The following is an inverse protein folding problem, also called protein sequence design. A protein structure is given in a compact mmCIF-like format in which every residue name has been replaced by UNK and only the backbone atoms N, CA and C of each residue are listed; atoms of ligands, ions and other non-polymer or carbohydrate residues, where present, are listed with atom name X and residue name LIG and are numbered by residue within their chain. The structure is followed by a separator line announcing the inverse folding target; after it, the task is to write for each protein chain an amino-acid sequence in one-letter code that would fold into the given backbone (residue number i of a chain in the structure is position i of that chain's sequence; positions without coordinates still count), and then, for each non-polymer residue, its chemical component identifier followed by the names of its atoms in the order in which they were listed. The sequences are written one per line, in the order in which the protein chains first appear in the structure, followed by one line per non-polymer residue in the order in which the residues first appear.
data_IF_719669629290
#
_entry.id   IF_719669629290
#
_cell.length_a   1.000
_cell.length_b   1.000
_cell.length_c   1.000
_cell.angle_alpha   90.00
_cell.angle_beta   90.00
_cell.angle_gamma   90.00
#
_symmetry.space_group_name_H-M   'P 1'
#
loop_
_entity.id
_entity.type
_entity.pdbx_description
1 polymer ?
#
# COMPACT_ATOMS: atom_id res chain seq x y z
N UNK A 1 -12.56 -9.95 -17.35
CA UNK A 1 -12.51 -8.09 -17.26
C UNK A 1 -13.12 -8.26 -15.48
N UNK A 2 -12.97 -7.17 -14.60
CA UNK A 2 -13.56 -6.66 -13.55
C UNK A 2 -14.74 -6.95 -13.34
N UNK A 3 -15.33 -7.50 -11.76
CA UNK A 3 -16.42 -6.91 -11.92
C UNK A 3 -16.78 -5.97 -10.70
N UNK A 4 -17.29 -4.82 -10.79
CA UNK A 4 -17.50 -3.85 -9.43
C UNK A 4 -19.06 -3.45 -9.66
N UNK A 5 -19.31 -3.02 -8.55
CA UNK A 5 -20.11 -2.03 -8.26
C UNK A 5 -20.53 -0.69 -6.91
N UNK A 6 -21.60 0.26 -6.91
CA UNK A 6 -21.21 1.18 -6.03
C UNK A 6 -21.51 0.59 -5.10
N UNK A 7 -21.98 1.35 -3.49
CA UNK A 7 -22.50 1.13 -2.60
C UNK A 7 -22.59 2.27 -1.64
N UNK A 8 -23.48 2.01 -0.73
CA UNK A 8 -23.80 3.07 0.04
C UNK A 8 -22.78 3.06 0.98
N UNK A 9 -22.16 4.05 1.30
CA UNK A 9 -20.90 4.24 2.26
C UNK A 9 -21.25 4.63 3.63
N UNK A 10 -20.81 3.78 4.41
CA UNK A 10 -20.51 5.09 5.83
C UNK A 10 -19.32 5.96 6.04
N UNK A 11 -19.71 6.79 6.54
CA UNK A 11 -18.51 8.06 6.13
C UNK A 11 -18.58 9.49 7.25
N UNK A 12 -17.60 9.70 7.49
CA UNK A 12 -18.04 10.64 8.48
C UNK A 12 -18.63 12.04 7.93
N UNK A 13 -19.85 12.66 8.45
CA UNK A 13 -20.11 14.31 8.10
C UNK A 13 -18.66 15.16 7.95
N UNK A 14 -18.79 15.88 6.84
CA UNK A 14 -17.99 16.57 6.44
C UNK A 14 -17.42 17.72 7.92
N UNK A 15 -17.46 18.07 8.54
CA UNK A 15 -17.25 18.64 9.51
C UNK A 15 -16.23 17.87 10.67
N UNK A 16 -16.33 16.40 10.81
CA UNK A 16 -15.62 15.78 11.69
C UNK A 16 -14.40 14.84 10.23
N UNK A 17 -14.79 15.07 9.34
CA UNK A 17 -13.89 14.44 8.66
C UNK A 17 -12.56 14.46 8.39
N UNK A 18 -11.81 15.25 8.77
CA UNK A 18 -10.37 15.85 9.14
C UNK A 18 -10.06 14.83 10.67
N UNK A 19 -10.99 14.89 11.60
CA UNK A 19 -10.87 14.20 12.74
C UNK A 19 -10.72 12.52 12.98
N UNK A 20 -11.82 12.17 11.69
CA UNK A 20 -11.90 10.62 11.87
C UNK A 20 -10.89 9.97 10.93
N UNK A 21 -10.84 10.97 9.92
CA UNK A 21 -9.49 10.29 8.88
C UNK A 21 -8.33 9.68 9.38
N UNK A 22 -7.71 8.87 9.50
CA UNK A 22 -6.57 8.25 9.52
C UNK A 22 -5.77 7.55 9.22
N UNK A 23 -3.94 6.97 9.30
CA UNK A 23 -3.14 6.57 8.47
C UNK A 23 -4.34 5.19 8.49
N UNK A 24 -3.11 3.96 7.69
CA UNK A 24 -3.70 3.10 7.74
C UNK A 24 -3.24 2.07 8.47
N UNK A 25 -3.54 0.88 9.05
CA UNK A 25 -3.35 0.06 10.36
C UNK A 25 -1.66 0.10 10.52
N UNK A 26 -1.10 -0.24 9.18
CA UNK A 26 0.10 -0.91 8.79
C UNK A 26 1.48 0.10 9.43
N UNK A 27 0.91 1.81 9.03
CA UNK A 27 2.17 2.45 8.76
C UNK A 27 2.58 3.19 10.30
N UNK A 28 1.92 2.52 11.24
CA UNK A 28 1.84 2.71 13.01
C UNK A 28 1.97 2.01 13.71
N UNK A 29 2.68 1.42 14.61
CA UNK A 29 2.97 0.83 15.42
C UNK A 29 1.79 1.36 16.91
N UNK A 30 1.59 0.72 17.86
CA UNK A 30 0.30 0.99 18.91
C UNK A 30 0.78 1.76 19.72
N UNK A 31 1.91 2.28 19.84
CA UNK A 31 2.46 3.30 20.73
C UNK A 31 2.30 4.85 20.23
N UNK A 32 2.83 4.83 18.81
CA UNK A 32 2.37 5.94 17.75
C UNK A 32 1.27 6.24 17.42
N UNK A 33 0.33 5.19 17.09
CA UNK A 33 -1.00 5.11 17.20
C UNK A 33 -1.80 5.88 18.31
N UNK A 34 -1.43 5.10 19.39
CA UNK A 34 -2.30 6.34 20.78
C UNK A 34 -1.70 7.46 21.10
N UNK A 35 -0.74 7.77 20.40
CA UNK A 35 -0.05 9.56 20.59
C UNK A 35 -0.96 10.22 19.30
N UNK A 36 -0.71 9.24 18.81
CA UNK A 36 -1.86 10.42 17.00
C UNK A 36 -3.13 10.43 17.25
N UNK A 37 -3.95 9.10 18.03
CA UNK A 37 -5.10 9.22 17.85
C UNK A 37 -5.97 10.52 18.46
N UNK A 38 -6.61 11.04 18.27
CA UNK A 38 -7.81 11.95 18.69
C UNK A 38 -8.80 11.08 19.26
N UNK A 39 -10.22 11.78 20.04
CA UNK A 39 -11.03 10.96 20.45
C UNK A 39 -11.84 10.76 19.39
N UNK A 40 -11.83 10.84 18.07
CA UNK A 40 -12.04 10.20 16.91
C UNK A 40 -11.99 9.84 15.66
N UNK A 41 -10.59 9.64 16.38
CA UNK A 41 -9.65 9.13 14.90
C UNK A 41 -10.00 7.58 15.35
N UNK A 42 -10.50 6.97 13.53
CA UNK A 42 -10.50 5.70 12.80
C UNK A 42 -9.62 4.88 13.79
N UNK A 43 -8.12 5.05 14.24
CA UNK A 43 -7.15 4.36 15.09
C UNK A 43 -8.30 3.33 16.15
N UNK A 44 -8.86 4.20 16.98
CA UNK A 44 -9.47 3.90 17.83
C UNK A 44 -10.57 2.25 17.47
N UNK A 45 -11.25 2.33 15.92
CA UNK A 45 -11.62 0.91 15.47
C UNK A 45 -10.58 0.38 14.70
N UNK A 46 -9.48 0.65 13.95
CA UNK A 46 -8.20 0.02 12.93
C UNK A 46 -7.21 -0.66 14.15
N UNK A 47 -7.21 -0.11 15.36
CA UNK A 47 -6.12 -0.31 16.02
C UNK A 47 -6.19 0.08 17.67
N UNK A 48 -7.59 -0.80 17.88
CA UNK A 48 -8.45 -0.67 19.23
C UNK A 48 -7.87 -0.90 20.60
N UNK A 49 -6.60 -1.59 20.46
CA UNK A 49 -5.64 -1.96 21.37
C UNK A 49 -5.00 -0.66 22.71
N UNK A 50 -4.98 0.30 21.52
CA UNK A 50 -4.67 1.52 22.31
C UNK A 50 -6.09 2.05 23.10
N UNK A 51 -7.46 1.85 23.13
CA UNK A 51 -8.01 2.26 24.19
C UNK A 51 -7.75 1.18 25.58
N UNK A 52 -6.70 0.34 25.54
CA UNK A 52 -6.73 -0.04 27.08
C UNK A 52 -5.63 0.19 27.65
N UNK A 53 -5.48 0.45 29.48
CA UNK A 53 -4.77 0.84 30.53
C UNK A 53 -4.43 0.25 31.15
N UNK A 54 -3.30 -1.26 31.14
CA UNK A 54 -2.59 -1.05 30.27
C UNK A 54 -3.17 -1.91 28.69
N UNK A 55 -1.99 -0.72 28.05
CA UNK A 55 -2.33 -1.60 26.25
C UNK A 55 -2.14 -2.73 26.45
N UNK A 56 -3.24 -3.29 25.46
CA UNK A 56 -3.01 -5.10 25.67
C UNK A 56 -2.31 -5.43 24.29
N UNK A 57 -1.91 -6.63 23.96
CA UNK A 57 -1.70 -6.69 22.66
C UNK A 57 -2.60 -6.83 21.22
N UNK A 58 -2.01 -6.61 20.32
CA UNK A 58 -2.80 -6.02 19.45
C UNK A 58 -3.83 -7.45 18.82
N UNK A 59 -3.29 -8.73 19.14
CA UNK A 59 -4.29 -10.06 18.75
C UNK A 59 -4.89 -10.15 20.27
N UNK A 60 -5.36 -9.71 21.20
CA UNK A 60 -6.05 -10.28 22.01
C UNK A 60 -7.36 -9.94 22.13
N UNK A 61 -7.84 -11.32 22.46
CA UNK A 61 -9.90 -11.17 21.70
C UNK A 61 -10.59 -9.60 21.99
N UNK A 62 -10.44 -9.70 23.54
CA UNK A 62 -10.51 -8.08 23.44
C UNK A 62 -10.54 -6.84 22.63
N UNK A 63 -9.54 -6.90 22.05
CA UNK A 63 -8.89 -5.79 21.39
C UNK A 63 -9.96 -5.72 20.09
N UNK A 64 -10.75 -6.81 19.56
CA UNK A 64 -11.44 -7.01 18.34
C UNK A 64 -12.98 -6.90 18.52
N UNK A 65 -13.19 -7.45 20.23
CA UNK A 65 -14.47 -6.44 20.65
C UNK A 65 -14.75 -5.28 20.33
N UNK A 66 -13.40 -4.89 21.08
CA UNK A 66 -13.66 -3.09 20.99
C UNK A 66 -14.08 -2.55 19.96
N UNK A 67 -13.44 -3.05 19.16
CA UNK A 67 -13.06 -2.42 17.32
C UNK A 67 -14.89 -2.36 17.06
N UNK A 68 -15.57 -3.30 17.37
CA UNK A 68 -17.23 -3.59 16.91
C UNK A 68 -17.68 -2.73 17.93
N UNK A 69 -17.59 -2.51 18.98
CA UNK A 69 -18.24 -1.10 19.88
C UNK A 69 -17.93 -0.34 19.35
N UNK A 70 -16.82 0.48 19.00
CA UNK A 70 -16.16 1.39 19.08
C UNK A 70 -17.10 1.93 17.35
N UNK A 71 -17.31 1.09 16.49
CA UNK A 71 -17.39 1.24 15.45
C UNK A 71 -18.80 1.50 15.43
N UNK A 72 -19.87 0.38 16.38
CA UNK A 72 -21.24 0.44 16.60
C UNK A 72 -21.72 2.06 17.31
N UNK A 73 -20.94 2.42 18.13
CA UNK A 73 -21.00 3.59 18.73
C UNK A 73 -20.77 4.99 18.54
N UNK A 74 -19.93 4.82 17.23
CA UNK A 74 -19.63 6.12 16.08
C UNK A 74 -20.92 6.03 15.41
N UNK A 75 -21.26 4.92 14.70
CA UNK A 75 -22.85 5.17 14.22
C UNK A 75 -23.93 5.72 15.25
N UNK A 76 -23.85 5.25 16.15
CA UNK A 76 -25.08 5.89 16.85
C UNK A 76 -24.89 7.32 17.29
N UNK A 77 -23.47 7.97 17.58
CA UNK A 77 -23.03 9.20 17.66
C UNK A 77 -24.18 9.77 17.10
N UNK A 78 -23.41 9.20 15.32
CA UNK A 78 -24.07 10.63 14.23
C UNK A 78 -22.33 10.63 13.80
N UNK A 79 -21.40 10.45 14.22
CA UNK A 79 -19.91 10.31 13.78
C UNK A 79 -19.47 9.64 12.10
N UNK A 80 -20.31 8.76 12.74
CA UNK A 80 -20.19 7.63 10.80
C UNK A 80 -21.85 8.06 10.78
N UNK A 81 -22.33 7.88 9.36
CA UNK A 81 -23.43 7.95 8.65
C UNK A 81 -23.41 7.04 7.22
N UNK A 82 -24.14 6.30 7.35
CA UNK A 82 -24.60 5.67 5.90
C UNK A 82 -25.23 6.59 5.04
N UNK A 83 -24.81 6.71 3.73
CA UNK A 83 -25.12 7.10 2.65
C UNK A 83 -26.50 6.80 2.17
N UNK A 84 -27.14 8.02 1.54
CA UNK A 84 -29.02 7.13 1.24
C UNK A 84 -28.79 6.11 0.08
N UNK A 85 -28.18 6.23 -0.63
CA UNK A 85 -27.90 5.26 -1.98
C UNK A 85 -26.74 4.99 -1.95
N UNK A 86 -26.28 3.42 -2.98
CA UNK A 86 -25.29 3.45 -3.47
C UNK A 86 -24.71 4.48 -4.49
N UNK A 87 -23.22 4.17 -4.61
CA UNK A 87 -23.01 5.79 -5.16
C UNK A 87 -21.61 5.11 -5.71
N UNK A 88 -20.63 5.65 -6.26
CA UNK A 88 -19.26 5.89 -6.63
C UNK A 88 -18.77 7.04 -6.05
N UNK A 89 -17.47 6.95 -5.61
CA UNK A 89 -16.45 8.27 -5.09
C UNK A 89 -15.42 8.70 -5.75
N UNK A 90 -14.86 9.86 -5.83
CA UNK A 90 -13.67 10.03 -6.27
C UNK A 90 -12.56 10.26 -5.46
N UNK A 91 -11.67 10.03 -4.69
CA UNK A 91 -10.55 10.45 -3.98
C UNK A 91 -9.80 10.55 -4.28
N UNK A 92 -8.63 12.20 -4.29
CA UNK A 92 -7.88 12.62 -4.61
C UNK A 92 -7.27 12.79 -3.43
N UNK A 93 -5.92 12.77 -4.08
CA UNK A 93 -4.64 12.74 -3.50
C UNK A 93 -3.57 13.84 -4.01
N UNK A 94 -2.63 14.82 -3.01
CA UNK A 94 -1.77 15.56 -3.92
C UNK A 94 -0.69 15.51 -2.74
N UNK A 95 0.12 15.14 -3.13
CA UNK A 95 1.70 15.23 -2.48
C UNK A 95 2.64 15.95 -3.11
N UNK A 96 3.80 16.91 -3.17
CA UNK A 96 4.36 17.46 -3.60
C UNK A 96 3.99 18.48 -5.01
N UNK A 97 2.77 18.83 -5.24
CA UNK A 97 1.93 19.06 -5.83
C UNK A 97 1.68 18.62 -7.07
N UNK A 98 1.36 17.36 -7.31
CA UNK A 98 1.14 15.85 -7.76
C UNK A 98 -0.24 15.24 -7.40
N UNK A 99 -0.98 15.90 -8.36
CA UNK A 99 -2.51 15.33 -7.53
C UNK A 99 -2.90 13.99 -8.42
N UNK A 100 -3.41 12.44 -7.24
CA UNK A 100 -3.80 11.09 -8.28
C UNK A 100 -5.14 11.17 -7.75
N UNK A 101 -6.07 10.92 -8.71
CA UNK A 101 -7.50 10.53 -8.89
C UNK A 101 -7.64 9.21 -8.66
N UNK A 102 -8.70 8.12 -7.99
CA UNK A 102 -9.23 6.87 -7.84
C UNK A 102 -10.64 6.96 -7.67
N UNK A 103 -11.19 6.37 -8.20
CA UNK A 103 -12.44 5.60 -8.15
C UNK A 103 -12.62 4.72 -6.98
N UNK A 104 -13.75 5.09 -5.58
CA UNK A 104 -14.08 4.16 -4.99
C UNK A 104 -14.66 3.44 -4.64
N UNK A 105 -15.00 2.15 -4.83
CA UNK A 105 -15.81 1.17 -5.28
C UNK A 105 -15.64 -0.19 -4.74
N UNK A 106 -16.72 -0.96 -4.75
CA UNK A 106 -16.60 -2.67 -4.25
C UNK A 106 -15.90 -3.12 -5.66
N UNK A 107 -15.25 -3.93 -5.18
CA UNK A 107 -14.78 -5.13 -6.43
C UNK A 107 -15.02 -6.43 -5.86
N UNK A 108 -15.41 -7.50 -6.59
CA UNK A 108 -15.82 -8.24 -6.13
C UNK A 108 -14.52 -9.35 -5.90
N UNK A 109 -14.85 -9.97 -4.89
CA UNK A 109 -14.00 -11.40 -4.08
C UNK A 109 -13.43 -12.33 -4.98
N UNK A 110 -14.69 -13.13 -6.33
CA UNK A 110 -14.18 -13.96 -6.88
C UNK A 110 -13.01 -13.46 -8.00
N UNK A 111 -12.63 -12.30 -7.74
CA UNK A 111 -11.43 -11.60 -8.83
C UNK A 111 -10.49 -11.57 -8.38
N UNK A 112 -10.19 -12.06 -7.18
CA UNK A 112 -9.10 -12.08 -6.66
C UNK A 112 -8.88 -13.46 -6.76
N UNK A 113 -10.00 -14.49 -6.47
CA UNK A 113 -9.23 -16.24 -6.66
C UNK A 113 -9.16 -16.29 -7.89
N UNK A 114 -9.72 -16.21 -8.76
CA UNK A 114 -9.45 -15.90 -10.71
C UNK A 114 -7.97 -15.41 -11.46
N UNK A 115 -7.69 -14.92 -10.44
CA UNK A 115 -6.66 -13.70 -11.17
C UNK A 115 -6.63 -12.78 -11.82
N UNK A 116 -8.30 -11.93 -11.64
CA UNK A 116 -8.70 -11.13 -12.22
C UNK A 116 -7.77 -9.42 -11.16
N UNK A 117 -8.04 -9.82 -10.58
CA UNK A 117 -7.18 -8.93 -9.04
C UNK A 117 -5.88 -9.64 -9.19
N UNK A 118 -4.44 -9.44 -9.79
CA UNK A 118 -3.43 -9.41 -9.93
C UNK A 118 -2.79 -9.22 -8.91
N UNK A 119 -2.19 -9.76 -7.91
CA UNK A 119 -0.88 -9.33 -6.88
C UNK A 119 0.41 -9.93 -7.22
N UNK A 120 1.53 -8.81 -7.01
CA UNK A 120 2.66 -9.28 -7.16
C UNK A 120 3.64 -9.65 -5.78
N UNK A 121 2.84 -9.57 -4.46
CA UNK A 121 3.50 -9.63 -3.60
C UNK A 121 2.63 -11.02 -2.79
N UNK A 122 4.03 -11.83 -2.15
CA UNK A 122 2.95 -13.01 -0.89
C UNK A 122 2.59 -12.42 0.26
N UNK A 123 1.40 -12.76 0.95
CA UNK A 123 0.89 -12.21 2.16
C UNK A 123 1.14 -13.22 3.35
N UNK A 124 1.89 -12.53 4.23
CA UNK A 124 2.08 -13.68 5.48
C UNK A 124 0.59 -13.42 6.28
N UNK A 125 0.31 -15.03 6.47
CA UNK A 125 -0.46 -15.62 7.40
C UNK A 125 -1.31 -15.00 8.32
N UNK A 126 0.31 -14.79 9.26
CA UNK A 126 -0.39 -14.32 11.13
C UNK A 126 -1.37 -12.79 10.43
N UNK A 127 -0.66 -11.94 9.36
CA UNK A 127 -1.30 -10.99 9.53
C UNK A 127 -2.76 -10.81 8.14
N UNK A 128 -2.82 -11.88 7.06
CA UNK A 128 -3.85 -11.99 6.76
C UNK A 128 -5.03 -12.84 7.79
N UNK A 129 -5.01 -13.87 8.43
CA UNK A 129 -5.54 -14.19 9.74
C UNK A 129 -6.44 -13.37 11.05
N UNK A 130 -5.42 -12.29 11.18
CA UNK A 130 -5.96 -10.97 11.52
C UNK A 130 -6.87 -10.16 10.90
N UNK A 131 -6.54 -9.40 10.11
CA UNK A 131 -7.29 -8.78 9.68
C UNK A 131 -9.15 -9.65 8.83
N UNK A 132 -8.52 -11.14 8.47
CA UNK A 132 -9.94 -11.80 8.30
C UNK A 132 -10.83 -11.27 9.75
N UNK A 133 -10.00 -12.00 11.33
CA UNK A 133 -11.18 -11.59 12.21
C UNK A 133 -11.34 -10.34 12.05
N UNK A 134 -11.18 -8.67 11.47
CA UNK A 134 -11.52 -7.76 11.79
C UNK A 134 -12.89 -7.53 10.90
N UNK A 135 -12.52 -8.12 10.11
CA UNK A 135 -13.38 -7.75 8.85
C UNK A 135 -14.79 -8.82 8.59
N UNK A 136 -14.55 -10.09 9.85
CA UNK A 136 -15.46 -10.95 9.98
C UNK A 136 -16.51 -10.35 10.98
N UNK A 137 -15.68 -9.96 12.10
CA UNK A 137 -16.42 -9.62 13.11
C UNK A 137 -17.15 -8.34 13.37
N UNK A 138 -16.38 -6.92 12.60
CA UNK A 138 -17.02 -6.29 12.12
C UNK A 138 -18.11 -5.89 11.42
N UNK A 139 -18.03 -6.79 10.33
CA UNK A 139 -19.13 -6.97 9.52
C UNK A 139 -19.00 -5.75 8.54
N UNK A 140 -17.77 -5.42 8.05
CA UNK A 140 -16.99 -4.52 7.16
C UNK A 140 -15.84 -4.46 6.64
N UNK A 141 -15.71 -3.83 5.48
CA UNK A 141 -14.05 -2.82 4.91
C UNK A 141 -14.18 -1.89 5.73
N UNK A 142 -13.68 -1.93 6.54
CA UNK A 142 -12.94 -0.45 7.19
C UNK A 142 -12.01 0.36 6.63
N UNK A 143 -11.33 -0.25 5.99
CA UNK A 143 -10.18 0.01 5.31
C UNK A 143 -9.96 -0.49 3.76
N UNK A 144 -9.99 0.75 3.01
CA UNK A 144 -9.65 0.23 1.56
C UNK A 144 -8.77 -0.59 1.60
N UNK A 145 -8.45 -1.33 0.13
CA UNK A 145 -7.49 -1.87 -0.92
C UNK A 145 -7.28 -0.75 -1.95
N UNK A 146 -5.99 -1.03 -1.99
CA UNK A 146 -5.52 0.12 -3.13
C UNK A 146 -4.90 -0.34 -4.13
N UNK A 147 -5.75 -0.67 -5.22
CA UNK A 147 -5.76 -0.93 -6.67
C UNK A 147 -5.43 0.16 -8.06
N UNK A 148 -4.44 -0.27 -8.67
CA UNK A 148 -4.26 0.13 -10.23
C UNK A 148 -4.73 -0.39 -11.31
N UNK A 149 -5.43 0.15 -12.38
CA UNK A 149 -6.07 -0.57 -13.57
C UNK A 149 -5.39 0.52 -14.50
N UNK A 150 -5.06 -0.22 -15.98
CA UNK A 150 -4.72 0.13 -17.44
C UNK A 150 -5.57 1.28 -17.63
N UNK A 151 -4.96 2.61 -17.98
CA UNK A 151 -5.82 3.97 -18.19
C UNK A 151 -6.91 3.49 -19.20
N UNK A 152 -8.29 4.29 -19.07
CA UNK A 152 -8.97 4.11 -19.62
C UNK A 152 -9.77 5.52 -19.97
N UNK A 153 -9.76 6.02 -20.91
CA UNK A 153 -9.87 7.33 -21.42
C UNK A 153 -11.14 8.20 -20.64
N UNK A 154 -12.00 7.20 -21.30
CA UNK A 154 -13.98 7.42 -20.67
C UNK A 154 -13.84 7.62 -19.22
N UNK A 155 -13.05 6.33 -18.80
CA UNK A 155 -13.18 6.75 -16.92
C UNK A 155 -12.81 7.88 -16.06
N UNK A 156 -11.45 8.09 -16.81
CA UNK A 156 -10.63 9.45 -16.60
C UNK A 156 -11.38 10.80 -17.16
N UNK A 157 -11.95 10.80 -18.08
CA UNK A 157 -12.94 11.91 -18.19
C UNK A 157 -14.46 12.21 -17.12
N UNK A 158 -14.87 11.00 -16.98
CA UNK A 158 -15.50 10.88 -15.82
C UNK A 158 -15.54 11.51 -14.50
N UNK A 159 -14.03 10.91 -14.24
CA UNK A 159 -13.31 11.05 -13.17
C UNK A 159 -13.15 13.18 -12.42
N UNK A 160 -12.45 13.14 -13.68
CA UNK A 160 -12.23 14.44 -14.27
C UNK A 160 -13.37 15.65 -14.24
N UNK A 161 -14.52 15.13 -14.66
CA UNK A 161 -15.65 15.98 -14.84
C UNK A 161 -15.86 15.87 -13.35
N UNK A 162 -16.62 14.90 -12.30
CA UNK A 162 -16.71 14.87 -11.15
C UNK A 162 -15.16 16.18 -10.31
N UNK A 163 -14.60 15.72 -10.39
CA UNK A 163 -13.54 16.15 -9.59
C UNK A 163 -13.58 18.13 -9.87
N UNK A 164 -13.99 18.58 -11.32
CA UNK A 164 -13.97 19.92 -11.26
C UNK A 164 -14.88 20.64 -10.40
N UNK A 165 -15.85 19.80 -10.32
CA UNK A 165 -17.34 20.26 -8.80
C UNK A 165 -16.66 20.29 -7.67
N UNK A 166 -17.04 20.93 -6.89
CA UNK A 166 -16.76 21.35 -5.05
C UNK A 166 -17.10 19.87 -4.69
N UNK A 167 -15.89 19.82 -3.66
CA UNK A 167 -15.38 18.78 -3.17
C UNK A 167 -16.42 18.34 -2.45
N UNK A 168 -17.24 17.28 -1.59
CA UNK A 168 -17.90 16.62 -0.16
C UNK A 168 -17.18 17.56 0.65
N UNK A 169 -15.94 16.94 0.56
CA UNK A 169 -14.86 17.28 2.19
C UNK A 169 -13.16 17.32 1.60
N UNK A 170 -12.44 18.19 1.61
CA UNK A 170 -11.15 18.30 1.41
C UNK A 170 -10.54 19.26 2.75
N UNK A 171 -9.45 18.20 3.20
CA UNK A 171 -8.04 18.97 4.47
C UNK A 171 -6.69 18.43 3.95
N UNK A 172 -6.35 18.70 4.69
CA UNK A 172 -4.09 18.60 4.74
C UNK A 172 -4.46 17.82 5.82
N UNK A 173 -3.37 16.85 5.45
CA UNK A 173 -3.26 15.80 6.60
C UNK A 173 -1.87 16.31 7.70
N UNK A 174 -1.38 15.35 8.89
CA UNK A 174 0.00 15.65 9.50
C UNK A 174 0.81 16.04 8.65
N UNK A 175 0.92 15.18 7.49
CA UNK A 175 2.09 14.99 6.68
C UNK A 175 2.22 16.44 5.18
N UNK A 176 1.33 17.39 5.30
CA UNK A 176 1.05 18.61 4.70
C UNK A 176 0.58 17.91 3.33
N UNK A 177 -0.06 16.53 3.29
CA UNK A 177 -0.96 15.97 1.71
C UNK A 177 -2.09 16.17 1.86
N UNK A 178 -2.93 16.78 0.85
CA UNK A 178 -4.10 17.06 0.68
C UNK A 178 -4.51 15.85 0.12
N UNK A 179 -6.31 15.59 0.67
CA UNK A 179 -6.62 14.55 0.56
C UNK A 179 -8.55 15.35 0.13
N UNK A 180 -8.80 14.87 -1.13
CA UNK A 180 -10.25 15.75 -1.42
C UNK A 180 -11.40 14.09 -1.94
N UNK A 181 -12.97 14.35 -1.64
CA UNK A 181 -13.59 13.01 -1.82
C UNK A 181 -15.04 13.98 -2.85
N UNK A 182 -15.32 13.02 -3.67
CA UNK A 182 -16.65 13.70 -4.50
C UNK A 182 -17.53 12.54 -4.45
N UNK A 183 -18.78 12.81 -4.70
CA UNK A 183 -19.69 11.61 -4.55
C UNK A 183 -20.19 11.93 -6.09
N UNK A 184 -19.73 10.74 -6.75
CA UNK A 184 -21.14 10.50 -7.95
C UNK A 184 -22.14 9.97 -7.69
N UNK A 185 -23.24 10.42 -7.65
CA UNK A 185 -24.76 9.80 -7.70
C UNK A 185 -26.03 9.85 -8.53
N UNK A 186 -24.78 10.22 -9.95
CA UNK A 186 -26.30 10.20 -11.14
C UNK A 186 -25.93 8.76 -11.55
N UNK A 187 -27.48 8.49 -11.71
CA UNK A 187 -27.77 6.61 -11.85
C UNK A 187 -27.16 6.73 -13.28
N UNK A 188 -27.13 7.29 -14.24
CA UNK A 188 -26.34 7.58 -15.52
C UNK A 188 -25.09 6.80 -15.88
N UNK A 189 -24.78 7.84 -15.06
CA UNK A 189 -22.84 7.58 -14.53
C UNK A 189 -22.29 6.81 -13.87
N UNK A 190 -23.23 6.45 -12.98
CA UNK A 190 -22.99 5.04 -12.47
C UNK A 190 -23.04 3.75 -13.13
N UNK A 191 -24.08 3.67 -13.87
CA UNK A 191 -24.19 2.19 -14.78
C UNK A 191 -23.21 2.67 -15.96
N UNK A 192 -22.99 3.36 -16.20
CA UNK A 192 -21.89 3.96 -17.38
C UNK A 192 -20.47 3.16 -17.08
N UNK A 193 -19.98 3.70 -15.58
CA UNK A 193 -18.62 3.27 -14.80
C UNK A 193 -18.47 2.31 -14.61
N UNK A 194 -19.81 1.33 -14.19
CA UNK A 194 -20.20 -0.19 -14.06
C UNK A 194 -19.87 -0.91 -15.30
N UNK A 195 -20.37 -0.49 -15.95
CA UNK A 195 -19.98 -0.96 -17.70
C UNK A 195 -18.77 -0.98 -18.30
N UNK A 196 -18.14 0.04 -18.26
CA UNK A 196 -16.77 0.23 -18.54
C UNK A 196 -16.25 -0.59 -17.93
N UNK A 197 -15.84 -0.71 -16.47
CA UNK A 197 -15.19 -1.68 -15.89
C UNK A 197 -15.23 -3.38 -16.09
N UNK A 198 -16.69 -3.22 -16.49
CA UNK A 198 -17.11 -5.04 -16.81
C UNK A 198 -16.91 -5.20 -18.37
N UNK A 199 -16.97 -4.93 -19.16
CA UNK A 199 -16.16 -4.64 -20.48
C UNK A 199 -14.94 -4.00 -20.90
N UNK A 200 -14.48 -3.12 -20.67
CA UNK A 200 -12.93 -2.88 -21.06
C UNK A 200 -11.88 -2.81 -19.86
N UNK A 201 -11.95 -2.88 -18.73
CA UNK A 201 -11.13 -3.20 -17.64
C UNK A 201 -10.63 -4.88 -17.33
N UNK A 202 -9.94 -5.13 -18.47
CA UNK A 202 -9.70 -6.37 -17.65
C UNK A 202 -9.00 -6.91 -16.21
N UNK A 203 -8.35 -6.19 -15.92
CA UNK A 203 -7.94 -6.35 -14.23
C UNK A 203 -7.28 -5.05 -13.51
N UNK A 204 -7.54 -5.74 -12.57
CA UNK A 204 -7.02 -4.70 -11.28
C UNK A 204 -5.44 -5.41 -10.63
N UNK A 205 -4.35 -4.61 -10.40
CA UNK A 205 -3.59 -4.66 -9.86
C UNK A 205 -3.35 -4.01 -8.53
N UNK A 206 -3.05 -5.02 -7.67
CA UNK A 206 -2.96 -4.61 -5.96
C UNK A 206 -1.54 -3.79 -5.90
N UNK A 207 -1.61 -2.55 -5.66
CA UNK A 207 -0.38 -1.45 -5.23
C UNK A 207 -0.84 -1.21 -4.24
N UNK A 208 -1.13 -1.85 -3.27
CA UNK A 208 -1.32 -1.80 -1.92
C UNK A 208 -2.25 -2.38 -1.14
N UNK A 209 -2.14 -3.09 -0.27
CA UNK A 209 -3.43 -3.93 0.93
C UNK A 209 -3.09 -5.31 0.71
N UNK A 210 -2.20 -5.92 0.49
CA UNK A 210 -2.24 -7.73 -0.36
C UNK A 210 -2.46 -8.26 0.75
N UNK A 211 -2.70 -8.08 2.12
CA UNK A 211 -3.11 -8.60 3.26
C UNK A 211 -5.13 -8.42 3.43
N UNK A 212 -5.04 -7.22 3.60
CA UNK A 212 -6.23 -6.60 3.30
C UNK A 212 -7.25 -7.39 1.84
N UNK A 213 -6.86 -7.12 1.45
CA UNK A 213 -7.32 -8.13 0.01
C UNK A 213 -7.96 -9.56 0.26
N UNK A 214 -6.82 -10.42 0.74
CA UNK A 214 -6.46 -11.72 0.72
C UNK A 214 -8.05 -11.84 1.57
N UNK A 215 -7.76 -11.21 2.80
CA UNK A 215 -8.61 -11.09 4.02
C UNK A 215 -10.09 -11.20 3.66
N UNK A 216 -10.47 -9.93 2.85
CA UNK A 216 -11.72 -9.77 1.99
C UNK A 216 -12.12 -10.59 1.75
N UNK A 217 -10.97 -11.59 0.07
CA UNK A 217 -11.92 -12.56 -0.07
C UNK A 217 -11.92 -14.12 0.57
N UNK A 218 -11.32 -13.98 1.47
CA UNK A 218 -11.82 -15.23 2.68
C UNK A 218 -12.77 -14.96 3.50
N UNK A 219 -13.18 -13.65 3.90
CA UNK A 219 -14.14 -13.63 4.46
C UNK A 219 -15.37 -13.79 3.39
N UNK A 220 -15.55 -13.36 2.40
CA UNK A 220 -16.74 -13.17 1.44
C UNK A 220 -16.78 -15.06 1.29
N UNK A 221 -15.33 -15.61 0.94
CA UNK A 221 -15.95 -16.96 0.74
C UNK A 221 -16.65 -17.81 1.59
N UNK A 222 -16.02 -17.67 3.02
CA UNK A 222 -16.76 -18.11 4.48
C UNK A 222 -18.34 -18.15 4.29
N UNK A 223 -18.45 -16.80 4.13
CA UNK A 223 -20.05 -16.18 4.51
C UNK A 223 -21.09 -16.82 3.32
N UNK A 224 -20.47 -16.68 2.00
CA UNK A 224 -20.79 -17.63 1.12
C UNK A 224 -21.36 -19.30 1.02
N UNK A 225 -20.31 -19.83 1.94
CA UNK A 225 -20.28 -21.10 2.41
C UNK A 225 -21.09 -21.41 3.65
N UNK A 226 -21.59 -20.20 4.55
CA UNK A 226 -22.26 -20.37 5.17
C UNK A 226 -23.56 -19.43 5.07
N UNK A 227 -23.93 -19.42 3.74
CA UNK A 227 -25.86 -18.76 3.11
C UNK A 227 -26.05 -19.71 2.51
N UNK A 228 -27.04 -20.49 2.72
CA UNK A 228 -27.50 -21.51 2.11
C UNK A 228 -28.52 -21.01 0.53
N UNK A 229 -28.82 -19.73 1.13
CA UNK A 229 -30.07 -18.52 0.43
C UNK A 229 -29.23 -17.79 -0.34
N UNK A 230 -27.69 -18.36 -0.92
CA UNK A 230 -26.64 -17.19 -1.81
C UNK A 230 -27.20 -17.31 -2.91
N UNK A 231 -27.42 -15.91 -3.74
CA UNK A 231 -27.45 -15.57 -4.65
C UNK A 231 -26.32 -14.87 -5.21
N UNK A 232 -25.02 -14.36 -5.04
CA UNK A 232 -24.07 -13.96 -5.44
C UNK A 232 -24.07 -12.24 -5.53
N UNK A 233 -25.32 -11.57 -5.16
CA UNK A 233 -25.35 -10.24 -5.47
C UNK A 233 -25.46 -9.34 -3.70
N UNK A 234 -24.68 -10.42 -2.83
CA UNK A 234 -24.70 -9.72 -1.40
C UNK A 234 -23.86 -9.07 -1.65
N UNK A 235 -23.48 -8.17 0.13
CA UNK A 235 -22.14 -7.31 -0.38
C UNK A 235 -20.91 -7.92 0.36
N UNK A 236 -20.91 -9.26 0.74
CA UNK A 236 -19.66 -10.17 1.35
C UNK A 236 -19.37 -10.62 0.38
N UNK A 237 -20.09 -10.62 -0.79
CA UNK A 237 -18.89 -10.85 -2.44
C UNK A 237 -18.43 -9.60 -2.83
N UNK A 238 -18.13 -8.50 -2.20
CA UNK A 238 -17.65 -7.53 -2.76
C UNK A 238 -16.59 -7.13 -1.59
N UNK A 239 -15.69 -6.13 -2.05
CA UNK A 239 -14.69 -5.58 -0.68
C UNK A 239 -14.31 -3.74 -1.59
N UNK A 240 -14.31 -2.83 -0.89
CA UNK A 240 -13.96 -1.83 -0.86
C UNK A 240 -12.49 -1.32 -1.32
N UNK A 241 -12.26 -0.72 -2.40
CA UNK A 241 -11.33 -0.39 -3.08
C UNK A 241 -11.18 0.95 -3.71
N UNK A 242 -10.18 1.65 -3.71
CA UNK A 242 -9.69 3.09 -4.44
C UNK A 242 -8.65 2.56 -5.89
N UNK A 243 -9.40 2.85 -6.94
CA UNK A 243 -8.38 2.24 -8.09
C UNK A 243 -8.28 3.30 -9.05
N UNK A 244 -6.79 3.26 -8.82
CA UNK A 244 -6.56 4.58 -9.64
C UNK A 244 -5.87 4.35 -11.29
N UNK A 245 -6.14 4.87 -12.39
CA UNK A 245 -5.03 4.57 -13.35
C UNK A 245 -3.50 5.01 -13.59
N UNK A 246 -3.14 3.48 -13.66
CA UNK A 246 -1.56 3.63 -13.45
C UNK A 246 -0.88 4.78 -14.16
N UNK A 247 -0.96 5.65 -14.92
CA UNK A 247 -0.61 6.85 -15.81
C UNK A 247 -0.39 7.50 -14.22
N UNK A 248 -1.03 7.67 -13.68
CA UNK A 248 -1.51 8.55 -12.32
C UNK A 248 -0.47 8.28 -11.14
N UNK A 249 0.26 6.45 -11.30
CA UNK A 249 0.70 6.21 -9.81
C UNK A 249 1.98 6.52 -10.00
N UNK A 250 2.78 6.73 -9.11
CA UNK A 250 4.09 6.40 -8.58
C UNK A 250 4.63 5.83 -7.81
N UNK A 251 5.31 4.83 -8.12
CA UNK A 251 6.06 3.88 -7.40
C UNK A 251 7.70 4.97 -6.68
N UNK A 252 7.85 5.14 -5.28
CA UNK A 252 9.19 5.75 -4.68
C UNK A 252 9.93 4.27 -4.68
N UNK A 253 11.44 4.87 -4.10
CA UNK A 253 12.28 3.93 -3.79
C UNK A 253 11.93 3.14 -2.35
N UNK A 254 12.37 1.94 -2.47
CA UNK A 254 12.45 0.80 -0.97
C UNK A 254 14.06 0.71 -0.76
N UNK A 255 14.71 1.56 0.03
CA UNK A 255 16.19 1.21 0.53
C UNK A 255 16.54 0.25 1.33
N UNK A 256 17.74 -0.07 1.40
CA UNK A 256 18.12 -1.00 2.18
C UNK A 256 19.23 -0.67 3.42
N UNK A 257 19.33 -0.81 4.38
CA UNK A 257 20.11 -0.50 5.36
C UNK A 257 20.99 -1.89 5.76
N UNK A 258 22.13 -2.26 6.32
CA UNK A 258 22.37 -3.32 6.85
C UNK A 258 23.33 -2.95 7.95
N UNK A 259 23.77 -3.80 8.86
CA UNK A 259 23.96 -3.63 10.48
C UNK A 259 26.00 -4.31 10.28
N UNK A 260 26.40 -5.11 9.03
CA UNK A 260 27.78 -5.47 9.57
C UNK A 260 27.83 -5.52 8.05
N UNK A 261 29.17 -5.45 7.58
CA UNK A 261 29.83 -6.16 6.14
C UNK A 261 30.49 -7.44 6.28
N UNK A 262 29.44 -8.66 7.00
CA UNK A 262 29.93 -9.99 6.92
C UNK A 262 31.78 -9.93 6.78
N UNK A 263 32.40 -9.40 8.23
CA UNK A 263 33.27 -9.48 8.52
C UNK A 263 34.41 -8.78 7.74
N UNK A 264 34.27 -8.04 6.59
CA UNK A 264 34.82 -7.47 5.97
C UNK A 264 35.31 -5.65 6.39
N UNK A 265 36.38 -5.16 5.98
CA UNK A 265 37.03 -4.10 6.28
C UNK A 265 36.29 -3.44 4.59
N UNK A 266 36.17 -2.19 4.94
CA UNK A 266 35.47 -1.54 3.78
C UNK A 266 36.51 -1.77 2.47
N UNK A 267 37.95 -1.37 2.47
CA UNK A 267 38.89 -1.90 1.15
C UNK A 267 38.33 -2.82 0.82
N UNK A 268 38.43 -4.48 1.62
CA UNK A 268 37.87 -5.70 1.19
C UNK A 268 36.44 -5.75 0.55
N UNK A 269 35.37 -4.68 1.28
CA UNK A 269 34.05 -4.77 0.47
C UNK A 269 33.95 -4.17 -0.65
N UNK A 270 34.76 -3.12 -1.15
CA UNK A 270 34.44 -2.18 -2.33
C UNK A 270 35.74 -3.00 -2.94
N UNK A 271 36.74 -3.59 -3.01
CA UNK A 271 37.07 -4.86 -3.64
C UNK A 271 36.10 -5.93 -4.18
N UNK A 272 35.39 -6.32 -3.16
CA UNK A 272 34.34 -7.41 -3.49
C UNK A 272 33.18 -6.93 -4.21
N UNK A 273 32.81 -5.88 -4.31
CA UNK A 273 31.83 -4.74 -5.51
C UNK A 273 32.00 -4.55 -6.64
N UNK A 274 33.38 -4.22 -6.46
CA UNK A 274 34.00 -4.46 -7.69
C UNK A 274 34.01 -5.47 -9.21
N UNK A 275 34.16 -6.68 -8.35
CA UNK A 275 33.85 -7.68 -9.42
C UNK A 275 32.65 -7.66 -10.35
N UNK A 276 31.33 -7.47 -9.59
CA UNK A 276 30.12 -7.20 -9.93
C UNK A 276 29.88 -5.76 -10.63
N UNK A 277 30.25 -4.48 -10.28
CA UNK A 277 29.97 -3.53 -10.25
C UNK A 277 30.94 -2.44 -10.73
N UNK A 278 30.83 -1.43 -11.57
CA UNK A 278 31.41 -0.11 -11.73
C UNK A 278 31.13 0.60 -10.15
N UNK A 279 32.16 0.82 -9.53
CA UNK A 279 32.36 1.70 -7.83
C UNK A 279 32.87 2.86 -7.90
N UNK A 280 32.20 4.05 -8.15
CA UNK A 280 32.60 5.29 -8.09
C UNK A 280 32.69 5.97 -6.99
N UNK A 281 33.64 6.69 -6.25
CA UNK A 281 32.66 7.62 -4.89
C UNK A 281 32.26 8.65 -5.50
N UNK A 282 31.77 9.32 -4.64
CA UNK A 282 30.64 10.81 -4.57
C UNK A 282 31.14 11.80 -4.00
N UNK A 283 31.55 11.38 -2.64
CA UNK A 283 31.73 12.19 -1.97
C UNK A 283 30.74 12.14 -0.40
N UNK A 284 30.74 13.10 0.28
CA UNK A 284 29.45 13.10 0.96
C UNK A 284 28.17 13.68 0.66
N UNK A 285 28.17 14.84 -0.84
CA UNK A 285 27.02 14.85 -0.85
C UNK A 285 25.52 13.42 -1.40
N UNK A 286 24.48 13.88 -1.35
CA UNK A 286 24.08 12.75 -1.19
C UNK A 286 23.58 12.90 -2.58
N UNK A 287 23.80 11.10 -2.64
CA UNK A 287 24.23 10.83 -4.56
C UNK A 287 22.52 9.81 -5.24
N UNK A 288 21.95 10.19 -5.58
CA UNK A 288 20.41 9.48 -5.98
C UNK A 288 20.69 8.75 -6.84
N UNK A 289 20.01 7.76 -6.99
CA UNK A 289 20.63 6.49 -8.78
C UNK A 289 19.75 7.47 -10.15
N UNK A 290 20.53 7.15 -10.56
CA UNK A 290 19.99 7.86 -12.07
C UNK A 290 19.20 6.97 -13.05
N UNK A 291 19.16 5.45 -13.27
CA UNK A 291 18.56 4.65 -13.85
C UNK A 291 18.35 3.65 -13.20
N UNK A 292 17.71 2.45 -13.72
CA UNK A 292 17.73 0.84 -13.10
C UNK A 292 19.16 0.82 -13.54
N UNK A 293 19.60 -0.19 -13.19
CA UNK A 293 20.89 -0.84 -12.60
C UNK A 293 22.10 0.37 -11.98
N UNK A 294 21.50 0.92 -11.74
CA UNK A 294 22.45 1.66 -10.94
C UNK A 294 22.00 2.41 -9.60
N UNK A 295 23.27 1.99 -8.40
CA UNK A 295 22.29 2.31 -6.98
C UNK A 295 23.56 2.90 -6.75
N UNK A 296 22.79 3.55 -5.16
CA UNK A 296 23.64 4.60 -4.58
C UNK A 296 24.19 3.90 -2.91
N UNK A 297 25.27 3.88 -2.61
CA UNK A 297 25.38 3.31 -1.52
C UNK A 297 26.28 4.47 -0.21
N UNK A 298 25.76 4.26 0.76
CA UNK A 298 26.22 4.96 1.98
C UNK A 298 27.27 4.30 2.98
N UNK A 299 28.45 4.57 2.31
CA UNK A 299 29.64 3.77 3.83
C UNK A 299 30.69 5.16 4.49
N UNK A 300 31.00 4.58 5.54
CA UNK A 300 31.64 5.68 6.39
C UNK A 300 31.64 6.99 6.32
N UNK A 301 30.44 7.59 5.87
CA UNK A 301 30.75 9.44 5.59
C UNK A 301 30.63 9.30 4.05
N UNK A 302 30.63 8.19 2.96
CA UNK A 302 30.74 8.75 1.82
C UNK A 302 29.68 7.60 0.37
N UNK A 303 29.25 8.66 -0.36
CA UNK A 303 28.07 8.21 -1.21
C UNK A 303 29.15 7.51 -2.33
N UNK A 304 28.87 6.57 -3.06
CA UNK A 304 28.81 5.78 -3.93
C UNK A 304 28.28 5.41 -4.78
N UNK A 305 28.72 5.53 -6.31
CA UNK A 305 27.18 5.18 -7.48
C UNK A 305 27.98 3.78 -7.72
N UNK A 306 27.16 2.63 -7.35
CA UNK A 306 27.05 1.23 -8.15
C UNK A 306 26.83 1.18 -9.15
N UNK A 307 26.65 1.02 -10.29
CA UNK A 307 26.45 0.59 -11.62
C UNK A 307 26.71 -1.29 -11.28
N UNK A 308 25.97 -1.58 -12.21
CA UNK A 308 25.73 -3.07 -12.32
C UNK A 308 26.16 -3.37 -13.53
N UNK A 309 27.42 -4.14 -13.87
CA UNK A 309 28.62 -4.55 -14.94
C UNK A 309 27.39 -5.66 -15.70
N UNK A 310 27.65 -5.78 -17.09
CA UNK A 310 26.64 -6.42 -18.21
C UNK A 310 26.91 -7.50 -18.26
N UNK A 311 25.94 -8.10 -18.72
CA UNK A 311 25.75 -10.16 -18.29
C UNK A 311 25.89 -10.25 -16.64
N UNK A 312 26.24 -9.44 -15.54
CA UNK A 312 25.21 -9.70 -14.03
C UNK A 312 24.22 -9.94 -13.83
N UNK A 313 23.17 -9.67 -14.40
CA UNK A 313 21.72 -9.99 -14.47
C UNK A 313 20.81 -10.56 -16.15
N UNK A 314 20.12 -10.60 -15.72
CA UNK A 314 19.10 -11.49 -17.00
C UNK A 314 18.33 -10.17 -17.55
N UNK A 315 18.52 -9.80 -18.68
CA UNK A 315 17.26 -8.63 -19.23
C UNK A 315 15.56 -9.64 -19.60
N UNK A 316 15.94 -10.70 -20.02
CA UNK A 316 14.88 -11.61 -20.02
C UNK A 316 14.21 -12.08 -19.32
N UNK A 317 14.84 -11.89 -18.10
CA UNK A 317 13.89 -12.75 -16.80
C UNK A 317 13.75 -11.51 -15.78
N UNK A 318 11.78 -11.54 -15.51
CA UNK A 318 11.29 -10.06 -15.24
C UNK A 318 11.71 -10.04 -14.19
N UNK A 319 11.82 -10.44 -12.93
CA UNK A 319 12.50 -10.50 -11.69
C UNK A 319 13.88 -10.36 -11.71
N UNK A 320 14.81 -11.13 -12.48
CA UNK A 320 16.33 -11.05 -12.09
C UNK A 320 16.46 -9.87 -12.32
N UNK A 321 16.11 -8.82 -13.76
CA UNK A 321 16.31 -7.79 -13.81
C UNK A 321 16.03 -6.72 -12.95
N UNK A 322 15.09 -6.98 -11.95
CA UNK A 322 14.79 -5.73 -11.13
C UNK A 322 16.04 -5.64 -10.21
N UNK A 323 16.29 -4.04 -9.93
CA UNK A 323 17.53 -3.57 -8.94
C UNK A 323 17.42 -4.34 -7.56
N UNK A 324 15.95 -4.34 -7.21
CA UNK A 324 15.96 -5.26 -5.77
C UNK A 324 16.96 -6.65 -5.73
N UNK A 325 16.47 -7.24 -6.87
CA UNK A 325 16.97 -8.80 -7.45
C UNK A 325 18.84 -9.14 -7.34
N UNK A 326 18.93 -7.89 -8.36
CA UNK A 326 20.51 -7.46 -8.58
C UNK A 326 20.72 -7.21 -7.39
N UNK A 327 20.35 -5.98 -6.29
CA UNK A 327 21.27 -6.31 -4.95
C UNK A 327 20.94 -6.85 -4.00
N UNK A 328 20.07 -7.78 -4.57
CA UNK A 328 20.02 -9.22 -3.41
C UNK A 328 20.82 -10.22 -3.45
N UNK A 329 21.43 -10.42 -5.00
CA UNK A 329 21.70 -11.64 -5.62
C UNK A 329 23.29 -11.29 -5.34
N UNK A 330 23.87 -10.27 -5.61
CA UNK A 330 25.26 -9.54 -5.69
C UNK A 330 26.04 -9.10 -4.75
N UNK A 331 25.02 -8.71 -4.16
CA UNK A 331 25.28 -7.87 -2.64
C UNK A 331 25.18 -8.55 -1.16
N UNK A 332 23.17 -8.56 -1.18
CA UNK A 332 22.87 -8.91 -0.16
C UNK A 332 23.48 -10.51 0.65
N UNK A 333 23.38 -11.57 -0.47
CA UNK A 333 23.24 -13.01 -0.33
C UNK A 333 24.92 -13.21 -0.51
N UNK A 334 25.64 -12.82 -1.33
CA UNK A 334 26.83 -13.30 -1.86
C UNK A 334 28.04 -12.46 -0.99
N UNK A 335 28.07 -11.30 -0.68
CA UNK A 335 29.48 -10.77 -0.13
C UNK A 335 28.62 -10.25 1.21
N UNK A 336 27.40 -10.14 2.08
CA UNK A 336 26.83 -9.73 2.86
C UNK A 336 26.60 -11.68 3.35
N UNK A 337 26.16 -12.13 3.13
CA UNK A 337 25.73 -13.82 3.45
C UNK A 337 24.12 -13.76 3.55
N UNK A 338 23.50 -12.48 2.85
CA UNK A 338 21.43 -12.23 4.28
C UNK A 338 21.54 -13.24 2.95
N UNK A 339 20.53 -14.04 2.83
CA UNK A 339 19.84 -15.26 2.10
C UNK A 339 18.50 -15.39 2.41
N UNK A 340 18.05 -14.82 3.32
CA UNK A 340 16.10 -14.47 3.41
C UNK A 340 16.12 -12.98 4.09
N UNK A 341 15.56 -12.34 3.37
CA UNK A 341 15.26 -10.80 3.54
C UNK A 341 14.41 -10.65 4.65
N UNK A 342 13.40 -11.21 4.76
CA UNK A 342 12.42 -11.73 5.81
C UNK A 342 12.68 -11.83 7.17
N UNK A 343 13.76 -12.95 7.62
CA UNK A 343 14.02 -13.14 8.31
C UNK A 343 15.33 -13.00 9.10
N UNK A 344 16.54 -12.05 8.31
CA UNK A 344 17.64 -11.49 8.87
C UNK A 344 17.43 -10.51 9.89
N UNK A 345 18.11 -10.15 10.33
CA UNK A 345 17.91 -8.97 11.73
C UNK A 345 18.91 -8.11 11.37
N UNK A 346 20.05 -8.78 10.58
CA UNK A 346 21.18 -7.34 9.75
C UNK A 346 20.25 -6.43 9.36
N UNK A 347 19.45 -6.75 8.04
CA UNK A 347 18.85 -5.85 7.32
C UNK A 347 17.61 -5.62 7.69
N UNK A 348 17.25 -4.22 7.59
CA UNK A 348 16.15 -3.18 7.47
C UNK A 348 16.10 -2.68 6.25
N UNK A 349 14.35 -1.93 6.45
CA UNK A 349 13.81 -1.22 5.19
C UNK A 349 13.67 0.34 5.23
N UNK A 350 14.31 1.15 4.55
CA UNK A 350 13.43 2.16 4.64
C UNK A 350 12.91 3.05 3.34
N UNK A 351 11.92 3.11 3.53
CA UNK A 351 10.66 3.71 2.48
C UNK A 351 11.17 5.23 1.50
N UNK A 352 11.35 5.15 0.83
CA UNK A 352 11.78 6.72 0.01
C UNK A 352 11.25 7.60 0.80
N UNK A 353 9.93 7.99 0.99
CA UNK A 353 9.28 8.61 1.90
C UNK A 353 10.14 9.90 2.87
N UNK A 354 11.41 8.99 3.40
CA UNK A 354 11.85 9.63 4.48
C UNK A 354 13.42 9.84 3.94
N UNK A 355 13.31 10.26 2.64
CA UNK A 355 14.42 10.82 2.01
C UNK A 355 16.09 9.99 1.80
N UNK A 356 16.76 9.82 1.27
CA UNK A 356 18.25 9.63 1.09
C UNK A 356 19.14 9.92 2.31
N UNK A 357 18.86 10.97 3.19
CA UNK A 357 19.40 11.69 4.32
C UNK A 357 19.02 10.88 5.42
N UNK A 358 18.38 9.88 5.52
CA UNK A 358 17.82 9.24 6.66
C UNK A 358 18.55 7.58 6.77
N UNK A 359 19.19 7.48 5.32
CA UNK A 359 20.18 6.46 5.12
C UNK A 359 21.37 6.72 5.44
N UNK A 360 22.46 7.84 5.39
CA UNK A 360 23.25 8.66 5.98
C UNK A 360 23.53 8.77 7.54
N UNK A 361 22.06 9.35 8.06
CA UNK A 361 21.99 9.27 9.29
C UNK A 361 21.72 7.53 10.62
N UNK A 362 21.48 6.48 9.38
CA UNK A 362 21.49 5.51 10.46
C UNK A 362 22.55 4.76 10.31
N UNK A 363 23.86 5.49 9.16
CA UNK A 363 25.00 4.84 9.15
C UNK A 363 25.78 5.18 10.13
N UNK A 364 25.38 6.81 10.24
CA UNK A 364 26.47 7.50 10.94
C UNK A 364 26.18 8.06 12.60
N UNK A 365 24.88 7.29 12.64
CA UNK A 365 24.66 6.57 14.22
C UNK A 365 25.28 5.82 14.64
N UNK A 366 25.57 4.99 13.51
CA UNK A 366 26.29 3.48 14.09
C UNK A 366 25.12 2.75 14.47
N UNK A 367 23.89 2.71 14.06
CA UNK A 367 22.92 1.90 14.58
C UNK A 367 22.98 1.20 13.00
N UNK A 368 23.68 1.40 11.85
CA UNK A 368 23.97 0.52 10.75
C UNK A 368 25.03 0.90 9.98
N UNK A 369 25.61 -0.23 9.11
CA UNK A 369 27.23 0.05 8.80
C UNK A 369 26.77 0.75 7.42
N UNK A 370 26.02 0.10 6.50
CA UNK A 370 25.98 0.21 5.14
C UNK A 370 24.70 0.47 4.87
N UNK A 371 24.50 1.77 3.72
CA UNK A 371 22.97 1.78 3.34
C UNK A 371 23.08 1.85 1.99
N UNK A 372 21.95 1.13 1.27
CA UNK A 372 21.72 1.24 -0.08
C UNK A 372 20.53 1.75 -1.05
N UNK A 373 20.61 3.04 -2.36
CA UNK A 373 19.33 3.83 -2.22
C UNK A 373 19.18 2.79 -3.78
N UNK A 374 18.20 2.55 -4.19
CA UNK A 374 17.84 2.11 -4.99
C UNK A 374 16.81 2.48 -6.46
N UNK A 375 16.92 2.51 -7.33
CA UNK A 375 16.23 2.86 -8.41
C UNK A 375 14.73 2.67 -8.23
N UNK A 376 13.80 3.11 -8.20
CA UNK A 376 12.35 2.99 -8.01
C UNK A 376 11.78 2.33 -9.27
N UNK A 377 10.86 1.15 -8.99
CA UNK A 377 10.49 -0.03 -9.92
C UNK A 377 9.23 1.12 -10.42
N UNK A 378 8.78 0.33 -11.98
CA UNK A 378 8.01 1.35 -12.74
C UNK A 378 6.70 0.84 -12.22
N UNK A 379 5.62 1.49 -13.16
CA UNK A 379 4.30 0.46 -13.23
C UNK A 379 4.26 -0.44 -13.99
N UNK A 380 5.12 0.06 -15.39
CA UNK A 380 4.98 -0.80 -16.39
C UNK A 380 5.75 -2.18 -15.93
N UNK A 381 6.85 -2.67 -15.01
CA UNK A 381 7.46 -3.62 -14.72
C UNK A 381 6.55 -4.50 -13.60
N UNK A 382 6.13 -3.34 -12.58
CA UNK A 382 4.56 -4.50 -11.72
C UNK A 382 3.86 -4.84 -12.45
N UNK A 383 3.12 -4.27 -13.54
CA UNK A 383 1.84 -4.60 -14.30
C UNK A 383 2.63 -5.76 -14.83
N UNK A 384 3.82 -5.89 -15.78
CA UNK A 384 3.94 -6.77 -16.75
C UNK A 384 4.35 -8.77 -15.29
N UNK A 385 5.30 -8.02 -14.47
CA UNK A 385 5.50 -9.03 -13.19
C UNK A 385 4.26 -9.53 -13.23
N UNK A 386 2.93 -9.00 -12.33
CA UNK A 386 1.86 -9.62 -12.10
C UNK A 386 1.13 -10.03 -13.76
N UNK A 387 1.07 -9.73 -14.31
CA UNK A 387 0.47 -9.96 -15.97
C UNK A 387 1.42 -11.33 -16.20
N UNK A 388 2.35 -11.94 -15.22
CA UNK A 388 3.04 -13.28 -15.91
C UNK A 388 2.62 -14.05 -14.74
N UNK A 389 1.74 -13.67 -13.41
CA UNK A 389 1.97 -14.36 -12.35
C UNK A 389 3.11 -14.63 -11.44
N UNK A 390 4.10 -14.03 -11.64
CA UNK A 390 5.62 -13.60 -11.21
C UNK A 390 4.92 -13.22 -9.81
N UNK A 391 6.21 -13.35 -8.56
CA UNK A 391 6.05 -12.71 -7.53
C UNK A 391 7.08 -11.81 -7.57
N UNK A 392 7.10 -10.42 -7.00
CA UNK A 392 8.15 -9.50 -6.53
C UNK A 392 8.84 -9.99 -4.95
N UNK A 393 10.34 -9.96 -5.31
CA UNK A 393 11.07 -10.14 -3.68
C UNK A 393 10.41 -9.27 -2.86
N UNK A 394 10.34 -9.52 -1.33
CA UNK A 394 9.69 -8.40 -0.77
C UNK A 394 9.92 -7.54 -0.45
N UNK A 395 9.21 -6.34 -0.51
CA UNK A 395 9.73 -4.60 0.20
C UNK A 395 10.19 -4.10 -1.29
N UNK A 396 9.50 -4.70 -2.36
CA UNK A 396 10.18 -3.92 -3.78
C UNK A 396 9.89 -2.91 -4.20
N UNK A 397 7.88 -2.84 -4.04
CA UNK A 397 7.06 -1.35 -4.34
C UNK A 397 6.94 -0.24 -2.76
N UNK A 398 6.61 1.30 -3.06
CA UNK A 398 6.10 1.87 -1.93
C UNK A 398 5.37 3.04 -2.65
N UNK A 399 4.29 2.87 -2.53
CA UNK A 399 3.13 3.80 -3.02
C UNK A 399 2.81 5.04 -2.11
N UNK A 400 3.01 6.05 -2.44
CA UNK A 400 2.60 7.57 -1.60
C UNK A 400 1.78 8.34 -2.47
N UNK A 401 0.97 9.01 -1.98
CA UNK A 401 0.39 8.82 -0.42
C UNK A 401 -0.36 7.66 -0.38
N UNK A 402 -0.30 7.14 1.43
CA UNK A 402 -0.97 6.71 1.15
C UNK A 402 -2.12 6.48 1.65
N UNK A 403 -3.05 5.49 1.48
CA UNK A 403 -5.13 5.74 1.39
C UNK A 403 -5.05 6.52 2.76
N UNK A 404 -5.58 6.80 3.10
CA UNK A 404 -6.22 7.90 4.18
C UNK A 404 -8.08 6.13 4.75
N UNK A 405 -7.32 5.81 5.90
CA UNK A 405 -8.88 5.42 6.23
C UNK A 405 -10.32 6.26 6.77
N UNK A 406 -11.37 5.72 6.73
CA UNK A 406 -12.17 6.29 7.60
C UNK A 406 -13.54 7.22 6.82
N UNK A 407 -12.56 6.89 5.31
CA UNK A 407 -13.22 8.44 4.16
C UNK A 407 -14.51 8.03 3.66
N UNK A 408 -14.36 6.74 3.75
CA UNK A 408 -15.40 5.43 3.39
C UNK A 408 -15.31 3.76 3.80
N UNK A 409 -16.76 3.60 4.70
CA UNK A 409 -16.24 2.37 5.02
C UNK A 409 -17.59 1.21 4.26
N UNK A 410 -17.13 -0.42 4.21
CA UNK A 410 -18.29 -0.83 3.02
C UNK A 410 -18.75 -1.90 4.51
N UNK A 411 -19.51 -1.75 4.38
CA UNK A 411 -20.43 -3.00 5.07
C UNK A 411 -20.72 -4.56 4.13
N UNK A 412 -20.48 -5.55 4.86
CA UNK A 412 -20.88 -7.04 4.54
C UNK A 412 -22.30 -7.18 4.24
N UNK A 413 -23.21 -6.63 5.07
CA UNK A 413 -25.11 -6.51 5.10
C UNK A 413 -25.37 -5.51 4.51
#
# INVERSE_FOLDING_TARGET
MVRVKPFAAIRPPKELTTEVAAPPYDVLNSEEALKMAGEKSLLHITKPEIDFDPMLPDHDPRVYDKAVENFRAWQQRGWLKRDPKEMYYVYAQTMDGRTQYGLVLCAHTDDYASGVIKKHELTRRDKEDDRMVHVRIQNANIEPVFFAYKDNAELNAIVAKAAAGEPEYSYVDENGFTHAFWLIGDDAVIARITEIFTKDVDAFYVADGHHRTAAAARVGAEKRAQNPGHTGNEEYNFFMAVCFPESQLKIIDYNRVVKDLNGLDKAQFLDALSKDFEVAPKGAAVCHPQALHNFSMYLDGEWYSLTAKPGRYDDSDPIGVLDVTILSNLVLDKILGIKDLRTDKRIDFVGGIRGLGELSRRVDSGEMKVAFALYPVSMDQLIRIADTGNIMPPKTTWFEPKLRSGLAIHTLD
#
